data_IF_649635009939
#
_entry.id   IF_649635009939
#
_cell.length_a   1.000
_cell.length_b   1.000
_cell.length_c   1.000
_cell.angle_alpha   90.00
_cell.angle_beta   90.00
_cell.angle_gamma   90.00
#
_symmetry.space_group_name_H-M   'P 1'
#
loop_
_entity.id
_entity.type
_entity.pdbx_description
1 polymer ?
#
# COMPACT_ATOMS: atom_id res chain seq x y z
N UNK A 1 16.49 -17.91 20.86
CA UNK A 1 14.94 -18.08 21.32
C UNK A 1 13.92 -17.79 19.50
N UNK A 2 13.50 -19.03 19.15
CA UNK A 2 13.18 -18.20 17.94
C UNK A 2 11.37 -18.64 18.22
N UNK A 3 10.82 -17.28 18.33
CA UNK A 3 9.23 -17.41 19.20
C UNK A 3 8.71 -17.33 17.03
N UNK A 4 7.73 -18.76 17.25
CA UNK A 4 6.99 -18.51 16.13
C UNK A 4 6.07 -17.64 15.89
N UNK A 5 5.75 -17.18 15.14
CA UNK A 5 4.38 -16.04 15.18
C UNK A 5 3.47 -16.75 14.21
N UNK A 6 2.07 -16.54 14.38
CA UNK A 6 0.97 -17.04 13.93
C UNK A 6 0.35 -15.23 12.86
N UNK A 7 0.58 -15.56 11.59
CA UNK A 7 0.31 -14.86 10.50
C UNK A 7 -0.75 -15.01 10.09
N UNK A 8 -2.03 -13.09 10.15
CA UNK A 8 -2.74 -13.33 9.33
C UNK A 8 -1.96 -12.12 8.34
N UNK A 9 -1.84 -12.89 7.03
CA UNK A 9 -1.40 -12.23 6.42
C UNK A 9 -2.33 -12.50 4.40
N UNK A 10 -2.50 -11.22 3.88
CA UNK A 10 -2.98 -11.25 2.47
C UNK A 10 -2.81 -12.90 1.94
N UNK A 11 -4.21 -13.25 1.44
CA UNK A 11 -3.80 -14.91 0.52
C UNK A 11 -3.47 -16.07 0.71
N UNK A 12 -3.58 -15.65 2.60
CA UNK A 12 -3.52 -17.41 2.83
C UNK A 12 -4.88 -17.87 3.52
N UNK A 13 -4.98 -19.18 2.61
CA UNK A 13 -6.50 -19.90 3.31
C UNK A 13 -6.25 -19.84 5.11
N UNK A 14 -7.33 -20.08 5.80
CA UNK A 14 -7.81 -20.20 6.79
C UNK A 14 -7.44 -21.76 7.69
N UNK A 15 -6.74 -22.65 7.01
CA UNK A 15 -6.36 -23.54 7.26
C UNK A 15 -5.05 -23.97 7.08
N UNK A 16 -4.00 -23.19 7.33
CA UNK A 16 -2.57 -23.27 7.93
C UNK A 16 -1.47 -22.81 8.95
N UNK A 17 -1.94 -23.43 10.02
CA UNK A 17 -1.42 -23.00 11.18
C UNK A 17 0.27 -23.08 11.08
N UNK A 18 0.99 -22.32 9.81
CA UNK A 18 2.24 -22.16 9.59
C UNK A 18 2.36 -20.91 10.05
N UNK A 19 3.67 -21.14 11.23
CA UNK A 19 4.32 -19.82 11.97
C UNK A 19 5.40 -19.67 10.89
N UNK A 20 5.75 -18.36 10.42
CA UNK A 20 6.69 -17.53 9.44
C UNK A 20 7.55 -17.09 10.79
N UNK A 21 9.17 -17.27 10.66
CA UNK A 21 9.87 -15.95 11.43
C UNK A 21 10.27 -15.12 10.72
N UNK A 22 10.58 -14.49 11.10
CA UNK A 22 11.49 -13.00 10.92
C UNK A 22 12.14 -13.35 9.77
N UNK A 23 13.33 -13.93 9.75
CA UNK A 23 13.59 -14.13 8.41
C UNK A 23 12.76 -14.54 7.53
N UNK A 24 11.59 -15.07 7.48
CA UNK A 24 11.20 -15.94 6.39
C UNK A 24 10.19 -15.10 5.67
N UNK A 25 9.58 -14.35 6.80
CA UNK A 25 8.74 -12.85 6.23
C UNK A 25 9.40 -12.22 5.36
N UNK A 26 10.94 -11.75 5.71
CA UNK A 26 11.75 -10.78 5.07
C UNK A 26 12.09 -11.20 4.07
N UNK A 27 12.25 -12.59 3.99
CA UNK A 27 13.02 -13.64 2.15
C UNK A 27 11.92 -12.98 1.21
N UNK A 28 10.61 -13.33 1.87
CA UNK A 28 9.31 -13.26 1.27
C UNK A 28 8.30 -12.05 0.82
N UNK A 29 8.59 -11.21 1.87
CA UNK A 29 7.39 -10.13 1.72
C UNK A 29 8.61 -8.58 1.39
N UNK A 30 9.88 -8.46 1.55
CA UNK A 30 10.72 -7.84 1.10
C UNK A 30 10.84 -7.33 -0.21
N UNK A 31 10.07 -5.95 -0.85
CA UNK A 31 9.93 -5.86 -2.42
C UNK A 31 11.71 -5.58 -2.62
N UNK A 32 11.77 -5.96 -3.66
CA UNK A 32 13.13 -5.21 -4.40
C UNK A 32 13.67 -3.80 -4.30
N UNK A 33 14.91 -3.52 -3.66
CA UNK A 33 15.11 -2.28 -3.45
C UNK A 33 14.65 -1.24 -4.23
N UNK A 34 14.78 -1.39 -5.65
CA UNK A 34 13.84 -0.34 -6.62
C UNK A 34 13.12 0.13 -6.76
N UNK A 35 11.69 -0.49 -6.17
CA UNK A 35 10.56 -0.16 -6.44
C UNK A 35 10.29 0.77 -4.53
N UNK A 36 11.05 0.34 -3.56
CA UNK A 36 11.14 0.74 -2.85
C UNK A 36 11.40 2.39 -3.05
N UNK A 37 13.06 2.51 -3.55
CA UNK A 37 13.29 3.67 -4.41
C UNK A 37 12.90 4.32 -4.87
N UNK A 38 11.81 4.03 -5.63
CA UNK A 38 10.63 4.27 -6.50
C UNK A 38 9.47 4.79 -5.59
N UNK A 39 9.36 4.17 -5.09
CA UNK A 39 8.10 4.88 -4.11
C UNK A 39 8.50 6.21 -3.12
N UNK A 40 9.67 6.09 -2.68
CA UNK A 40 10.58 6.97 -2.29
C UNK A 40 10.62 8.36 -2.83
N UNK A 41 11.09 8.30 -4.35
CA UNK A 41 11.42 9.69 -5.46
C UNK A 41 9.70 9.72 -5.43
N UNK A 42 9.09 9.32 -5.95
CA UNK A 42 7.34 9.96 -6.19
C UNK A 42 7.05 10.41 -4.87
N UNK A 43 7.29 10.16 -3.57
CA UNK A 43 6.62 11.02 -2.77
C UNK A 43 7.07 11.79 -2.45
N UNK A 44 9.05 12.45 -2.70
CA UNK A 44 10.01 12.87 -2.66
C UNK A 44 9.41 14.46 -3.94
N UNK A 45 9.11 13.93 -4.89
CA UNK A 45 8.44 14.80 -5.93
C UNK A 45 7.19 15.51 -5.65
N UNK A 46 6.06 14.74 -5.21
CA UNK A 46 5.04 15.29 -5.02
C UNK A 46 4.63 15.83 -3.96
N UNK A 47 5.14 15.77 -2.74
CA UNK A 47 5.32 16.20 -1.77
C UNK A 47 3.97 15.89 -0.66
N UNK A 48 3.06 14.85 -0.53
CA UNK A 48 2.03 14.88 -0.10
C UNK A 48 2.07 15.24 1.60
N UNK A 49 1.01 15.78 2.12
CA UNK A 49 0.95 15.83 3.54
C UNK A 49 0.30 14.40 4.35
N UNK A 50 -0.33 13.61 3.84
CA UNK A 50 -0.78 12.41 4.29
C UNK A 50 -0.62 11.08 3.31
N UNK A 51 0.05 10.37 3.80
CA UNK A 51 0.32 9.08 2.91
C UNK A 51 -0.61 7.81 3.47
N UNK A 52 -1.10 6.96 3.43
CA UNK A 52 -1.23 5.50 3.33
C UNK A 52 -0.90 4.46 2.82
N UNK A 53 -0.58 3.68 3.61
CA UNK A 53 0.28 2.64 3.58
C UNK A 53 -0.89 1.25 4.01
N UNK A 54 -1.24 0.41 2.84
CA UNK A 54 -1.96 -0.99 3.49
C UNK A 54 -1.32 -1.90 3.54
N UNK A 55 -0.64 -2.94 3.99
CA UNK A 55 0.20 -3.43 4.57
C UNK A 55 1.71 -3.52 4.95
N UNK A 56 1.98 -2.71 6.53
CA UNK A 56 2.98 -2.59 6.78
C UNK A 56 4.28 -3.55 7.01
N UNK A 57 4.07 -4.92 6.75
CA UNK A 57 4.78 -6.06 6.87
C UNK A 57 6.03 -6.02 8.12
N UNK A 58 7.15 -5.45 7.70
CA UNK A 58 7.87 -4.98 8.51
C UNK A 58 8.67 -3.80 8.53
N UNK A 59 8.16 -3.02 8.01
CA UNK A 59 8.03 -1.66 8.12
C UNK A 59 8.96 -0.83 7.16
N UNK A 60 9.20 -1.77 6.45
CA UNK A 60 10.71 -1.32 5.44
C UNK A 60 10.07 -0.35 4.35
N UNK A 61 9.22 -0.60 3.42
CA UNK A 61 8.83 0.52 2.38
C UNK A 61 8.07 1.36 3.28
N UNK A 62 7.29 1.84 4.27
CA UNK A 62 6.94 2.78 5.73
C UNK A 62 8.04 3.64 5.76
N UNK A 63 9.32 3.25 5.70
CA UNK A 63 9.99 3.75 6.47
C UNK A 63 10.67 4.49 4.84
N UNK A 64 10.77 4.28 3.77
CA UNK A 64 11.13 4.92 2.51
C UNK A 64 10.32 5.93 2.48
N UNK A 65 8.83 5.66 2.63
CA UNK A 65 7.82 6.79 2.41
C UNK A 65 8.03 7.87 3.31
N UNK A 66 8.38 7.46 4.76
CA UNK A 66 8.07 8.45 5.82
C UNK A 66 9.66 9.46 5.53
N UNK A 67 10.72 8.29 5.36
CA UNK A 67 11.91 9.75 5.13
C UNK A 67 11.55 10.53 4.45
N UNK A 68 11.28 10.50 2.65
CA UNK A 68 11.06 10.90 1.61
C UNK A 68 10.00 12.15 1.77
N UNK A 69 9.38 12.35 2.93
CA UNK A 69 8.22 13.41 3.26
C UNK A 69 8.60 13.50 4.83
N UNK A 70 9.55 14.09 5.43
CA UNK A 70 9.38 13.98 6.90
C UNK A 70 8.19 15.16 7.73
N UNK A 71 7.87 15.64 6.95
CA UNK A 71 6.59 16.62 7.84
C UNK A 71 5.49 15.93 6.94
N UNK A 72 4.80 14.97 6.34
CA UNK A 72 3.73 14.30 6.26
C UNK A 72 3.13 13.14 7.10
N UNK A 73 2.17 13.09 7.96
CA UNK A 73 1.70 11.91 8.14
C UNK A 73 1.74 10.52 7.34
N UNK A 74 1.90 9.54 7.80
CA UNK A 74 2.88 8.50 7.58
C UNK A 74 1.42 7.65 8.21
N UNK A 75 1.08 7.13 7.56
CA UNK A 75 -0.53 5.89 7.86
C UNK A 75 0.01 4.53 7.67
N UNK A 76 0.04 3.50 8.45
CA UNK A 76 0.08 2.32 7.82
C UNK A 76 -0.10 1.54 8.44
N UNK A 77 -1.15 0.00 7.77
CA UNK A 77 -2.04 -0.51 8.21
C UNK A 77 -1.30 -2.27 8.12
N UNK A 78 -1.30 -3.02 9.14
CA UNK A 78 -1.28 -4.25 9.27
C UNK A 78 -2.07 -5.14 10.81
N UNK A 79 -2.29 -6.33 9.68
CA UNK A 79 -3.69 -7.46 10.14
C UNK A 79 -2.88 -8.05 11.22
N UNK A 80 -1.89 -8.30 11.40
CA UNK A 80 -0.97 -9.19 12.06
C UNK A 80 -0.38 -8.54 13.34
N UNK A 81 -0.78 -8.99 14.59
CA UNK A 81 -0.22 -8.13 15.56
C UNK A 81 1.31 -8.48 15.77
N UNK A 82 2.12 -9.11 16.10
CA UNK A 82 3.25 -9.84 16.08
C UNK A 82 4.03 -9.53 14.61
N UNK A 83 3.47 -8.95 13.54
CA UNK A 83 4.14 -8.15 12.49
C UNK A 83 4.13 -7.17 12.95
N UNK A 84 2.73 -6.46 13.02
CA UNK A 84 3.58 -4.91 13.47
C UNK A 84 4.08 -4.71 14.56
N UNK A 85 3.83 -5.38 15.31
CA UNK A 85 4.96 -5.29 16.53
C UNK A 85 6.87 -4.76 16.37
N UNK A 86 6.63 -6.08 15.14
CA UNK A 86 7.91 -5.76 14.84
C UNK A 86 8.53 -4.44 13.56
N UNK A 87 7.34 -4.00 13.21
CA UNK A 87 7.42 -2.81 12.77
C UNK A 87 7.51 -1.43 13.68
N UNK A 88 6.82 -1.75 14.33
CA UNK A 88 7.09 -0.62 15.74
C UNK A 88 8.83 -0.60 15.85
N UNK A 89 8.96 -1.62 16.45
CA UNK A 89 10.23 -1.72 16.67
C UNK A 89 11.09 -0.95 15.37
N UNK A 90 11.28 -1.18 14.36
CA UNK A 90 12.06 -1.20 13.20
C UNK A 90 11.55 0.41 13.09
N UNK A 91 10.44 1.32 13.15
CA UNK A 91 10.08 2.51 13.03
C UNK A 91 10.95 3.47 14.50
N UNK A 92 10.38 2.66 15.81
CA UNK A 92 11.42 3.18 16.48
C UNK A 92 13.05 3.23 16.17
N UNK A 93 13.41 2.32 16.30
CA UNK A 93 15.07 1.58 16.09
C UNK A 93 16.05 2.68 15.43
N UNK A 94 14.84 3.24 14.26
CA UNK A 94 15.23 4.18 12.80
C UNK A 94 15.05 5.82 13.12
N UNK A 95 14.03 5.53 14.55
CA UNK A 95 13.90 7.04 15.34
C UNK A 95 12.88 8.02 13.91
N UNK A 96 11.97 7.33 13.48
CA UNK A 96 10.83 8.51 12.56
C UNK A 96 10.01 8.38 13.75
N UNK A 97 9.28 9.35 13.65
CA UNK A 97 8.26 10.36 14.95
C UNK A 97 6.70 10.29 14.03
N UNK A 98 6.99 10.35 12.45
CA UNK A 98 5.98 10.79 11.25
C UNK A 98 5.14 9.21 11.23
N UNK A 99 4.95 8.22 11.83
CA UNK A 99 4.45 7.05 11.33
C UNK A 99 4.11 6.68 12.39
N UNK A 100 2.31 6.57 11.84
CA UNK A 100 1.32 6.00 12.95
C UNK A 100 1.21 4.45 12.12
N UNK A 101 0.61 3.77 13.04
CA UNK A 101 0.45 2.04 12.68
C UNK A 101 -0.68 1.93 13.26
N UNK A 102 -1.52 1.01 12.46
CA UNK A 102 -2.91 1.01 12.73
C UNK A 102 -2.85 -0.31 12.38
N UNK A 103 -3.26 -1.15 13.31
CA UNK A 103 -3.62 -2.75 13.66
C UNK A 103 -4.74 -3.40 13.10
N UNK A 104 -5.12 -4.44 12.93
CA UNK A 104 -6.45 -4.48 12.35
C UNK A 104 -6.95 -5.09 11.17
N UNK A 105 -7.99 -6.02 10.71
CA UNK A 105 -8.58 -6.09 8.91
C UNK A 105 -8.72 -4.66 8.64
N UNK A 106 -8.14 -4.59 7.31
CA UNK A 106 -8.26 -3.78 6.48
C UNK A 106 -9.96 -3.18 6.35
N UNK A 107 -10.64 -4.38 6.05
CA UNK A 107 -11.81 -4.30 5.77
C UNK A 107 -13.07 -3.33 6.97
N UNK A 108 -12.23 -2.73 8.10
CA UNK A 108 -12.22 -1.99 9.59
C UNK A 108 -11.88 -1.10 9.66
N UNK A 109 -10.35 -1.25 9.43
CA UNK A 109 -9.04 0.25 9.83
C UNK A 109 -9.06 1.10 8.56
N UNK A 110 -9.92 0.83 7.19
CA UNK A 110 -9.51 1.70 5.94
C UNK A 110 -11.03 2.40 6.51
N UNK A 111 -12.02 1.90 6.65
CA UNK A 111 -13.22 3.03 6.90
C UNK A 111 -13.23 3.95 8.12
N UNK A 112 -12.30 2.86 8.78
CA UNK A 112 -12.74 3.93 10.33
C UNK A 112 -11.14 4.59 10.13
N UNK A 113 -10.36 4.75 9.24
CA UNK A 113 -9.48 5.91 9.35
C UNK A 113 -9.68 7.29 7.99
N UNK A 114 -10.29 6.76 7.11
CA UNK A 114 -11.10 7.47 5.94
C UNK A 114 -11.88 8.53 6.59
N UNK A 115 -12.81 8.25 7.90
CA UNK A 115 -13.48 8.88 7.64
C UNK A 115 -13.27 9.89 9.25
N UNK A 116 -11.72 9.72 9.26
CA UNK A 116 -11.21 10.64 10.25
C UNK A 116 -10.30 11.89 9.59
N UNK A 117 -9.87 11.67 8.17
CA UNK A 117 -9.15 12.34 7.32
C UNK A 117 -10.11 13.28 6.02
N UNK A 118 -9.68 14.46 5.79
CA UNK A 118 -10.49 15.27 4.69
C UNK A 118 -10.09 14.83 3.17
N UNK A 119 -8.47 14.35 2.89
CA UNK A 119 -8.15 13.61 2.01
C UNK A 119 -6.87 12.82 1.74
N UNK A 120 -6.41 12.16 0.80
CA UNK A 120 -5.54 11.37 0.82
C UNK A 120 -4.18 11.90 -0.05
N UNK A 121 -3.23 12.06 0.16
CA UNK A 121 -1.78 12.28 -1.38
C UNK A 121 -1.87 11.30 -2.02
N UNK A 122 -1.16 10.18 -1.11
CA UNK A 122 -0.93 8.91 -1.52
C UNK A 122 -1.06 7.91 -0.81
N UNK A 123 -1.63 6.96 -1.37
CA UNK A 123 -2.24 5.46 -1.02
C UNK A 123 -1.49 4.62 -1.65
N UNK A 124 -0.58 3.84 -0.66
CA UNK A 124 0.24 2.31 -1.21
C UNK A 124 -0.58 1.60 -0.88
N UNK A 125 -1.66 0.24 -1.59
CA UNK A 125 -1.96 -0.48 -1.69
C UNK A 125 -1.26 -2.03 -1.44
N UNK A 126 -0.88 -2.69 -0.63
CA UNK A 126 0.16 -3.95 -0.39
C UNK A 126 -0.17 -5.16 0.23
N UNK A 127 -1.43 -5.35 0.04
CA UNK A 127 -2.12 -6.52 0.95
C UNK A 127 -3.30 -6.86 0.33
N UNK A 128 -3.85 -8.07 0.45
CA UNK A 128 -5.17 -8.72 0.09
C UNK A 128 -5.34 -8.76 -1.44
N UNK A 129 -4.02 -9.52 -1.71
CA UNK A 129 -3.65 -9.62 -3.52
C UNK A 129 -5.18 -10.16 -4.03
N UNK A 130 -6.50 -9.90 -4.02
CA UNK A 130 -7.16 -10.63 -4.36
C UNK A 130 -8.33 -9.46 -5.25
N UNK A 131 -9.56 -10.15 -6.37
CA UNK A 131 -10.10 -9.14 -7.16
C UNK A 131 -11.39 -8.33 -6.16
N UNK A 132 -12.26 -8.74 -5.03
CA UNK A 132 -12.72 -8.39 -4.67
C UNK A 132 -12.16 -7.63 -3.25
N UNK A 133 -11.07 -7.82 -2.45
CA UNK A 133 -11.00 -6.53 -1.80
C UNK A 133 -10.39 -5.61 -2.70
N UNK A 134 -9.22 -5.51 -3.22
CA UNK A 134 -8.46 -4.40 -4.21
C UNK A 134 -10.02 -4.06 -4.57
N UNK A 135 -11.01 -4.02 -5.23
CA UNK A 135 -12.24 -3.17 -5.53
C UNK A 135 -12.49 -2.59 -4.68
N UNK A 136 -12.90 -3.00 -3.50
CA UNK A 136 -13.40 -2.79 -2.27
C UNK A 136 -12.57 -1.20 -1.67
N UNK A 137 -11.23 -1.49 -1.53
CA UNK A 137 -10.50 -0.55 -1.18
C UNK A 137 -10.01 0.35 -2.55
N UNK A 138 -10.20 0.21 -3.18
CA UNK A 138 -10.04 1.25 -4.43
C UNK A 138 -11.50 2.00 -4.47
N UNK A 139 -12.33 1.58 -4.42
CA UNK A 139 -13.35 2.59 -4.17
C UNK A 139 -13.85 3.36 -3.04
N UNK A 140 -13.00 2.76 -2.34
CA UNK A 140 -12.87 3.45 -0.32
C UNK A 140 -12.46 4.49 -0.49
N UNK A 141 -10.90 4.40 -1.12
CA UNK A 141 -9.85 5.25 -1.22
C UNK A 141 -10.50 6.56 -2.35
N UNK A 142 -10.89 6.40 -3.49
CA UNK A 142 -11.38 7.18 -4.24
C UNK A 142 -12.71 8.31 -3.81
N UNK A 143 -13.09 8.07 -2.52
CA UNK A 143 -14.20 8.51 -1.83
C UNK A 143 -13.23 10.08 -0.68
N UNK A 144 -11.94 9.65 -0.78
CA UNK A 144 -10.89 10.50 -0.03
C UNK A 144 -10.00 11.42 -1.28
N UNK A 145 -10.02 11.33 -2.57
CA UNK A 145 -9.13 11.11 -2.94
C UNK A 145 -9.39 12.59 -3.87
N UNK A 146 -8.74 13.51 -4.43
CA UNK A 146 -9.04 14.42 -5.57
C UNK A 146 -7.87 14.34 -6.73
N UNK A 147 -7.92 15.93 -7.19
CA UNK A 147 -6.98 15.60 -8.49
C UNK A 147 -5.56 15.46 -8.61
N UNK A 148 -5.06 15.49 -7.04
CA UNK A 148 -3.73 15.72 -6.32
C UNK A 148 -3.22 14.35 -5.75
N UNK A 149 -4.44 13.68 -5.33
CA UNK A 149 -3.85 12.09 -5.18
C UNK A 149 -3.49 10.79 -6.13
N UNK A 150 -2.49 10.40 -5.27
CA UNK A 150 -2.07 8.93 -6.11
C UNK A 150 -2.48 8.16 -5.65
N UNK A 151 -2.54 7.02 -6.39
CA UNK A 151 -3.13 5.77 -5.79
C UNK A 151 -2.12 4.78 -5.99
N UNK A 152 -1.60 3.90 -5.59
CA UNK A 152 -0.60 3.17 -6.56
C UNK A 152 -0.96 1.56 -5.47
N UNK A 153 -1.01 0.67 -6.64
CA UNK A 153 -1.15 -0.56 -6.18
C UNK A 153 -0.31 -1.87 -6.68
N UNK A 154 0.35 -2.49 -5.40
CA UNK A 154 1.08 -3.40 -5.61
C UNK A 154 0.50 -5.10 -6.36
N UNK A 155 1.53 -5.57 -6.70
CA UNK A 155 1.26 -6.98 -7.45
C UNK A 155 0.09 -6.92 -8.12
N UNK A 156 0.43 -5.78 -9.18
CA UNK A 156 -1.26 -5.78 -9.83
C UNK A 156 -1.44 -7.57 -11.36
N UNK A 157 -0.25 -7.82 -11.49
CA UNK A 157 -0.42 -9.10 -12.91
C UNK A 157 0.43 -10.35 -11.42
N UNK A 158 -0.30 -10.65 -10.36
CA UNK A 158 0.10 -11.60 -8.86
C UNK A 158 -0.27 -12.84 -9.59
N UNK A 159 -1.80 -12.43 -10.01
CA UNK A 159 -2.85 -13.34 -10.31
C UNK A 159 -3.79 -12.56 -11.27
N UNK A 160 -4.96 -13.87 -12.26
CA UNK A 160 -5.77 -13.24 -12.69
C UNK A 160 -6.76 -12.67 -11.63
N UNK A 161 -7.43 -12.69 -10.67
CA UNK A 161 -7.71 -11.79 -10.41
C UNK A 161 -7.54 -10.74 -9.93
N UNK A 162 -6.13 -10.07 -9.64
CA UNK A 162 -5.47 -8.87 -9.57
C UNK A 162 -5.21 -8.28 -11.06
N UNK A 163 -4.85 -9.25 -12.59
CA UNK A 163 -5.26 -8.48 -13.48
C UNK A 163 -6.70 -8.25 -14.03
N UNK A 164 -7.32 -8.81 -13.07
CA UNK A 164 -8.44 -8.62 -13.57
C UNK A 164 -9.30 -7.18 -12.61
N UNK A 165 -8.80 -6.74 -11.47
CA UNK A 165 -9.13 -6.10 -10.76
C UNK A 165 -8.44 -4.80 -11.71
N UNK A 166 -6.92 -4.95 -11.99
CA UNK A 166 -5.93 -3.81 -12.77
C UNK A 166 -6.31 -3.38 -14.21
N UNK A 167 -7.10 -4.16 -14.66
CA UNK A 167 -7.69 -3.91 -16.14
C UNK A 167 -9.19 -3.24 -15.95
N UNK A 168 -10.12 -3.13 -14.85
CA UNK A 168 -11.18 -2.59 -14.05
C UNK A 168 -10.76 -1.34 -13.72
N UNK A 169 -9.44 -1.02 -12.61
CA UNK A 169 -9.15 0.01 -12.38
C UNK A 169 -8.72 0.80 -13.56
N UNK A 170 -8.18 0.30 -14.88
CA UNK A 170 -7.55 1.02 -15.31
C UNK A 170 -8.68 1.70 -16.70
N UNK A 171 -9.59 0.92 -16.52
CA UNK A 171 -10.95 1.25 -17.23
C UNK A 171 -11.68 2.27 -16.69
N UNK A 172 -11.67 2.63 -15.49
CA UNK A 172 -12.58 3.74 -14.38
C UNK A 172 -12.40 4.90 -15.02
N UNK A 173 -13.41 5.66 -15.54
CA UNK A 173 -13.95 6.58 -16.15
C UNK A 173 -13.25 8.31 -15.09
N UNK A 174 -12.37 7.82 -13.87
CA UNK A 174 -12.65 8.83 -13.03
C UNK A 174 -11.05 9.22 -13.02
N UNK A 175 -10.51 8.23 -13.74
CA UNK A 175 -8.51 8.27 -13.68
C UNK A 175 -8.56 8.91 -15.18
N UNK A 176 -7.44 10.10 -14.96
CA UNK A 176 -6.66 10.46 -16.47
C UNK A 176 -5.55 9.27 -16.69
N UNK A 177 -5.32 9.22 -15.88
CA UNK A 177 -3.89 8.36 -16.26
C UNK A 177 -3.06 7.27 -15.68
N UNK A 178 -2.84 6.03 -16.20
CA UNK A 178 -2.49 5.10 -15.63
C UNK A 178 -0.96 4.14 -15.98
N UNK A 179 -0.64 4.15 -14.97
CA UNK A 179 0.98 3.47 -15.01
C UNK A 179 1.27 2.01 -14.84
N UNK A 180 1.46 1.38 -15.77
CA UNK A 180 1.37 -0.13 -15.61
C UNK A 180 3.33 -0.36 -15.44
N UNK A 181 3.80 -0.74 -14.47
CA UNK A 181 5.56 -1.04 -14.27
C UNK A 181 5.52 -2.65 -13.74
N UNK A 182 4.40 -3.22 -14.35
CA UNK A 182 4.58 -4.97 -14.10
C UNK A 182 4.19 -5.33 -12.51
N UNK A 183 5.05 -5.29 -11.30
CA UNK A 183 5.04 -5.22 -10.03
C UNK A 183 3.80 -4.04 -9.39
N UNK A 184 3.70 -3.07 -10.32
CA UNK A 184 3.74 -1.27 -9.82
C UNK A 184 2.48 -1.25 -10.61
N UNK A 185 1.13 -0.88 -9.99
CA UNK A 185 0.46 -0.26 -11.02
C UNK A 185 0.23 1.43 -9.90
N UNK A 186 0.30 2.48 -10.84
CA UNK A 186 -0.36 4.18 -10.16
C UNK A 186 -1.18 4.30 -11.41
N UNK A 187 -1.94 5.20 -10.38
CA UNK A 187 -3.34 5.55 -10.73
C UNK A 187 -2.95 7.15 -10.81
N UNK A 188 -3.35 8.36 -11.44
CA UNK A 188 -4.13 9.30 -11.25
C UNK A 188 -5.05 9.73 -10.95
N UNK A 189 -5.91 10.75 -10.92
CA UNK A 189 -7.21 11.37 -10.80
C UNK A 189 -7.57 11.97 -11.97
N UNK A 190 -8.77 12.08 -12.15
CA UNK A 190 -8.75 13.19 -13.38
C UNK A 190 -8.93 14.41 -13.26
N UNK A 191 -8.63 15.29 -13.64
CA UNK A 191 -7.92 16.68 -13.57
C UNK A 191 -8.93 17.78 -14.78
N UNK A 192 -10.45 18.26 -14.84
CA UNK A 192 -10.74 18.45 -15.74
C UNK A 192 -11.51 17.79 -16.65
N UNK A 193 -11.92 18.06 -18.19
CA UNK A 193 -12.03 16.68 -19.38
C UNK A 193 -11.28 16.68 -20.01
N UNK A 194 -9.41 16.35 -19.34
CA UNK A 194 -8.86 15.50 -20.17
C UNK A 194 -9.13 14.24 -20.61
N UNK A 195 -8.46 13.54 -21.84
CA UNK A 195 -8.08 12.42 -22.36
C UNK A 195 -7.49 11.35 -20.82
N UNK A 196 -7.93 9.96 -21.32
CA UNK A 196 -7.28 8.78 -20.09
C UNK A 196 -6.34 8.43 -21.20
N UNK A 197 -5.33 8.52 -20.36
CA UNK A 197 -3.82 7.37 -20.98
C UNK A 197 -3.82 6.57 -19.90
N UNK A 198 -2.84 5.76 -20.68
CA UNK A 198 -2.62 4.14 -20.06
C UNK A 198 -1.42 3.55 -21.05
N UNK A 199 -0.50 3.75 -19.89
CA UNK A 199 1.60 3.62 -20.36
C UNK A 199 1.51 1.76 -19.40
N UNK A 200 2.27 1.62 -19.98
CA UNK A 200 2.75 0.47 -19.90
C UNK A 200 4.78 0.03 -19.97
N UNK A 201 5.02 0.52 -18.87
CA UNK A 201 6.65 0.97 -18.78
C UNK A 201 7.57 -0.21 -18.34
N UNK A 202 8.67 -0.69 -18.46
CA UNK A 202 9.29 -2.05 -18.17
C UNK A 202 10.71 -1.01 -17.00
N UNK A 203 10.32 -1.38 -16.69
CA UNK A 203 10.46 -0.97 -14.81
C UNK A 203 11.92 -1.60 -14.11
#
# INVERSE_FOLDING_TARGET
MKSPFLIWGAGGDLQGNKSKTIAQIAKSALKPKKYSRLLNRIVAYYKPTQILEMGTSLGITTCYLAEAAPSASVVTMEGAPAVAKQALATFKNLGFQNIQLIEGNFDQSLPNYLNSISTIGIAYVDGNHRYKPTMQYFNLLLTKSDEHTILIFDDIHWSSEMEKAWEEIKADSRLSLTIDLFYIGIVFLKKGNKEKENFTIRF
#
